data_IF_481970022502
#
_entry.id   IF_481970022502
#
_cell.length_a   1.000
_cell.length_b   1.000
_cell.length_c   1.000
_cell.angle_alpha   90.00
_cell.angle_beta   90.00
_cell.angle_gamma   90.00
#
_symmetry.space_group_name_H-M   'P 1'
#
loop_
_entity.id
_entity.type
_entity.pdbx_description
1 polymer ?
#
# COMPACT_ATOMS: atom_id res chain seq x y z
N UNK A 1 -30.21 -47.33 9.82
CA UNK A 1 -29.85 -46.18 10.26
C UNK A 1 -28.77 -45.46 9.54
N UNK A 2 -27.69 -45.97 9.01
CA UNK A 2 -26.23 -45.17 7.86
C UNK A 2 -26.54 -44.46 7.23
N UNK A 3 -27.67 -44.81 6.33
CA UNK A 3 -27.75 -43.83 5.30
C UNK A 3 -28.78 -42.74 5.41
N UNK A 4 -29.13 -42.26 6.60
CA UNK A 4 -29.26 -40.74 6.93
C UNK A 4 -28.82 -39.81 7.36
N UNK A 5 -27.29 -40.85 7.99
CA UNK A 5 -26.30 -40.24 8.95
C UNK A 5 -25.37 -39.57 8.21
N UNK A 6 -25.41 -39.88 6.66
CA UNK A 6 -24.20 -39.86 5.88
C UNK A 6 -25.05 -38.65 4.74
N UNK A 7 -26.68 -38.42 4.44
CA UNK A 7 -27.35 -37.60 4.01
C UNK A 7 -27.24 -35.91 4.63
N UNK A 8 -27.43 -36.19 6.08
CA UNK A 8 -26.96 -34.94 7.03
C UNK A 8 -25.91 -34.49 6.93
N UNK A 9 -24.54 -35.53 6.53
CA UNK A 9 -23.26 -34.89 6.57
C UNK A 9 -22.83 -34.01 5.57
N UNK A 10 -23.61 -34.61 4.47
CA UNK A 10 -23.35 -33.75 3.00
C UNK A 10 -23.77 -32.78 2.74
N UNK A 11 -25.42 -32.48 3.71
CA UNK A 11 -25.94 -31.33 3.85
C UNK A 11 -25.28 -30.46 4.42
N UNK A 12 -24.80 -30.51 5.30
CA UNK A 12 -23.93 -29.65 6.40
C UNK A 12 -22.51 -29.21 5.45
N UNK A 13 -21.54 -30.02 4.63
CA UNK A 13 -20.18 -29.69 3.65
C UNK A 13 -20.78 -28.57 3.20
N UNK A 14 -22.24 -28.60 2.57
CA UNK A 14 -22.51 -27.47 0.91
C UNK A 14 -22.64 -26.24 1.78
N UNK A 15 -23.39 -25.99 3.06
CA UNK A 15 -22.62 -24.65 3.95
C UNK A 15 -21.52 -24.23 4.34
N UNK A 16 -20.75 -25.15 4.00
CA UNK A 16 -19.27 -24.10 4.62
C UNK A 16 -18.40 -24.01 3.11
N UNK A 17 -19.04 -23.57 1.99
CA UNK A 17 -18.36 -23.12 1.05
C UNK A 17 -18.84 -21.48 0.75
N UNK A 18 -19.61 -21.25 1.61
CA UNK A 18 -20.54 -20.13 1.40
C UNK A 18 -19.26 -18.68 2.02
N UNK A 19 -18.69 -19.72 3.61
CA UNK A 19 -18.29 -18.31 4.33
C UNK A 19 -16.64 -18.30 4.29
N UNK A 20 -15.80 -19.28 3.43
CA UNK A 20 -14.48 -18.86 2.78
C UNK A 20 -14.67 -17.94 1.60
N UNK A 21 -15.33 -17.81 0.42
CA UNK A 21 -15.68 -17.00 -0.34
C UNK A 21 -16.23 -15.71 0.27
N UNK A 22 -16.75 -15.24 1.47
CA UNK A 22 -17.26 -13.79 1.91
C UNK A 22 -15.47 -13.64 2.55
N UNK A 23 -14.81 -14.23 3.19
CA UNK A 23 -13.51 -13.92 3.73
C UNK A 23 -12.85 -13.32 2.67
N UNK A 24 -12.66 -14.50 1.83
CA UNK A 24 -11.66 -14.24 0.83
C UNK A 24 -12.07 -12.55 -0.25
N UNK A 25 -13.16 -12.72 -0.01
CA UNK A 25 -13.30 -11.25 -0.53
C UNK A 25 -13.23 -10.13 0.02
N UNK A 26 -14.03 -9.82 1.20
CA UNK A 26 -13.29 -9.31 1.96
C UNK A 26 -12.15 -9.14 2.86
N UNK A 27 -11.06 -9.36 2.76
CA UNK A 27 -9.86 -9.54 2.63
C UNK A 27 -9.10 -9.04 1.03
N UNK A 28 -9.83 -8.83 -0.02
CA UNK A 28 -9.16 -8.73 -0.63
C UNK A 28 -9.61 -7.21 -0.90
N UNK A 29 -10.39 -6.84 -0.51
CA UNK A 29 -11.06 -5.43 -0.18
C UNK A 29 -9.94 -4.83 0.35
N UNK A 30 -10.00 -4.97 1.91
CA UNK A 30 -8.91 -4.94 2.73
C UNK A 30 -7.51 -4.59 1.92
N UNK A 31 -6.78 -5.29 1.65
CA UNK A 31 -5.82 -5.65 0.82
C UNK A 31 -5.87 -4.49 -0.59
N UNK A 32 -6.60 -4.58 -1.30
CA UNK A 32 -6.69 -3.03 -2.06
C UNK A 32 -6.54 -2.07 -1.42
N UNK A 33 -7.39 -1.86 0.03
CA UNK A 33 -7.11 -0.36 0.37
C UNK A 33 -5.57 -0.09 1.08
N UNK A 34 -4.68 -1.09 1.00
CA UNK A 34 -3.27 -1.11 1.77
C UNK A 34 -2.73 -0.56 0.46
N UNK A 35 -2.61 -0.85 -0.79
CA UNK A 35 -2.08 -0.22 -1.90
C UNK A 35 -1.97 1.44 -2.25
N UNK A 36 -3.49 1.89 -1.93
CA UNK A 36 -3.01 3.64 -1.81
C UNK A 36 -2.33 3.47 -0.73
N UNK A 37 -2.78 3.18 0.43
CA UNK A 37 -1.57 3.38 1.46
C UNK A 37 0.01 3.21 1.86
N UNK A 38 0.25 2.44 0.62
CA UNK A 38 1.89 2.25 0.22
C UNK A 38 2.28 3.29 -0.64
N UNK A 39 1.25 3.43 -1.43
CA UNK A 39 1.48 4.31 -2.55
C UNK A 39 1.77 6.25 -1.81
N UNK A 40 0.61 6.26 -1.02
CA UNK A 40 0.59 7.73 -0.24
C UNK A 40 1.87 7.71 0.46
N UNK A 41 2.33 6.74 1.66
CA UNK A 41 3.48 6.65 2.36
C UNK A 41 4.50 6.90 1.64
N UNK A 42 5.14 5.98 0.59
CA UNK A 42 6.06 6.03 -0.34
C UNK A 42 6.24 7.36 -0.94
N UNK A 43 5.49 8.48 -1.19
CA UNK A 43 5.40 9.89 -1.48
C UNK A 43 5.49 10.82 -0.59
N UNK A 44 5.28 10.89 0.39
CA UNK A 44 5.46 11.07 1.93
C UNK A 44 6.88 11.27 2.35
N UNK A 45 7.16 9.81 2.39
CA UNK A 45 8.40 9.65 3.11
C UNK A 45 9.19 10.22 1.88
N UNK A 46 9.55 9.68 0.46
CA UNK A 46 9.72 10.88 -0.55
C UNK A 46 10.19 12.31 -0.24
N UNK A 47 9.02 12.51 0.40
CA UNK A 47 9.27 14.13 0.47
C UNK A 47 9.36 14.65 1.77
N UNK A 48 9.51 13.98 2.50
CA UNK A 48 10.65 14.06 3.58
C UNK A 48 11.81 14.33 3.47
N UNK A 49 12.11 13.00 2.68
CA UNK A 49 14.00 13.34 2.03
C UNK A 49 13.95 14.14 1.43
N UNK A 50 13.23 14.60 0.56
CA UNK A 50 13.40 16.37 -0.01
C UNK A 50 13.51 17.60 0.48
N UNK A 51 12.43 17.70 1.35
CA UNK A 51 12.93 18.41 2.37
C UNK A 51 14.61 18.44 3.19
N UNK A 52 14.58 17.39 3.67
CA UNK A 52 15.75 16.93 4.29
C UNK A 52 17.31 17.32 3.03
N UNK A 53 17.25 16.45 1.82
CA UNK A 53 17.84 16.96 0.71
C UNK A 53 17.44 16.98 -0.40
N UNK A 54 17.84 17.89 -0.95
CA UNK A 54 16.86 18.43 -2.41
C UNK A 54 17.54 17.44 -3.29
N UNK A 55 18.65 16.85 -3.08
CA UNK A 55 19.62 16.00 -4.33
C UNK A 55 19.28 14.40 -4.02
N UNK A 56 18.49 14.25 -3.20
CA UNK A 56 18.21 12.68 -2.80
C UNK A 56 17.07 11.94 -3.95
N UNK A 57 17.95 10.58 -4.25
CA UNK A 57 17.05 10.04 -4.88
C UNK A 57 15.71 9.32 -4.89
N UNK A 58 14.48 9.29 -5.44
CA UNK A 58 13.74 9.26 -4.87
C UNK A 58 13.63 7.55 -5.09
N UNK A 59 12.76 6.95 -3.58
CA UNK A 59 13.09 5.21 -4.06
C UNK A 59 11.22 5.04 -4.27
N UNK A 60 10.91 4.39 -5.31
CA UNK A 60 9.72 3.80 -5.59
C UNK A 60 9.32 2.70 -5.86
N UNK A 61 8.74 2.10 -5.76
CA UNK A 61 8.46 0.35 -5.61
C UNK A 61 6.89 0.39 -5.79
N UNK A 62 6.29 -0.01 -7.34
CA UNK A 62 5.01 -0.05 -6.97
C UNK A 62 4.66 -1.77 -7.26
N UNK A 63 3.75 -1.99 -6.31
CA UNK A 63 3.01 -3.23 -6.08
C UNK A 63 2.06 -3.59 -7.64
N UNK A 64 3.26 -5.23 -8.10
CA UNK A 64 2.58 -5.16 -9.13
C UNK A 64 1.83 -6.60 -9.70
N UNK A 65 1.80 -7.17 -7.70
CA UNK A 65 0.80 -8.41 -8.12
C UNK A 65 0.54 -8.46 -6.43
N UNK A 66 -0.85 -8.33 -6.22
CA UNK A 66 -0.90 -9.23 -4.64
C UNK A 66 -1.75 -10.82 -4.80
N UNK A 67 -1.45 -11.59 -4.03
CA UNK A 67 -2.03 -12.70 -3.77
C UNK A 67 -2.35 -13.31 -2.42
N UNK A 68 -3.45 -13.54 -2.28
CA UNK A 68 -4.18 -13.67 -1.16
C UNK A 68 -4.89 -14.78 -1.43
N UNK A 69 -3.96 -16.13 -0.46
CA UNK A 69 -4.34 -17.55 -0.25
C UNK A 69 -5.50 -17.74 1.15
N UNK A 70 -6.42 -18.11 1.25
CA UNK A 70 -6.49 -19.06 2.01
C UNK A 70 -6.58 -20.47 2.18
N UNK A 71 -6.34 -20.76 3.16
CA UNK A 71 -5.77 -22.31 3.24
C UNK A 71 -6.18 -22.68 4.25
N UNK A 72 -7.85 -23.60 4.24
CA UNK A 72 -7.96 -24.13 4.96
C UNK A 72 -7.44 -25.96 5.03
N UNK A 73 -7.20 -26.40 6.26
CA UNK A 73 -6.49 -28.01 6.46
C UNK A 73 -7.32 -28.86 7.00
N UNK A 74 -7.75 -29.60 6.90
CA UNK A 74 -8.58 -30.80 7.62
C UNK A 74 -7.77 -31.91 7.96
N UNK A 75 -7.12 -32.86 8.71
CA UNK A 75 -7.03 -33.73 9.16
C UNK A 75 -7.98 -34.67 9.95
N UNK A 76 -8.28 -35.97 9.89
CA UNK A 76 -8.80 -37.07 10.57
C UNK A 76 -7.68 -37.62 10.79
N UNK A 77 -7.28 -38.07 11.72
CA UNK A 77 -6.49 -39.65 12.25
C UNK A 77 -6.95 -40.37 13.36
N UNK A 78 -7.07 -41.47 12.88
CA UNK A 78 -7.69 -42.24 14.08
C UNK A 78 -5.98 -43.66 14.81
N UNK A 79 -6.07 -43.62 16.02
CA UNK A 79 -5.01 -44.40 16.14
C UNK A 79 -5.64 -45.73 17.11
N UNK A 80 -5.55 -46.41 16.90
CA UNK A 80 -6.47 -47.46 17.23
C UNK A 80 -5.06 -48.72 18.15
N UNK A 81 -5.03 -48.72 19.60
CA UNK A 81 -4.04 -49.72 20.81
C UNK A 81 -5.41 -50.87 20.24
N UNK A 82 -4.42 -52.04 20.06
CA UNK A 82 -4.65 -53.47 20.19
C UNK A 82 -3.64 -53.76 21.23
N UNK A 83 -4.21 -54.31 22.05
CA UNK A 83 -3.25 -55.23 22.73
C UNK A 83 -3.41 -56.93 22.65
N UNK A 84 -2.64 -57.72 22.47
CA UNK A 84 -2.79 -59.81 22.24
C UNK A 84 -4.10 -59.84 22.47
N UNK A 85 -4.91 -59.46 23.90
CA UNK A 85 -6.04 -60.28 24.28
C UNK A 85 -7.17 -59.49 23.93
N UNK A 86 -6.80 -57.97 24.59
CA UNK A 86 -7.79 -56.81 24.40
C UNK A 86 -7.88 -55.68 23.33
N UNK A 87 -8.88 -54.87 23.08
CA UNK A 87 -8.87 -53.53 22.82
C UNK A 87 -8.14 -52.50 24.01
N UNK A 88 -7.45 -51.85 23.74
CA UNK A 88 -6.84 -50.83 24.41
C UNK A 88 -7.25 -49.50 24.30
N UNK A 89 -7.46 -48.53 23.35
CA UNK A 89 -7.90 -47.57 23.13
C UNK A 89 -8.07 -47.72 21.53
N UNK A 90 -8.98 -46.23 21.32
CA UNK A 90 -9.50 -45.68 20.03
C UNK A 90 -9.25 -44.14 20.53
N UNK A 91 -8.13 -43.49 19.97
CA UNK A 91 -8.00 -41.86 19.51
C UNK A 91 -8.74 -41.21 18.38
N UNK A 92 -9.59 -40.71 18.75
CA UNK A 92 -9.59 -39.69 17.18
C UNK A 92 -9.16 -38.57 17.28
N UNK A 93 -8.15 -38.48 16.73
CA UNK A 93 -7.43 -36.63 16.25
C UNK A 93 -8.22 -36.20 15.11
N UNK A 94 -9.26 -35.33 15.52
CA UNK A 94 -9.56 -34.49 14.70
C UNK A 94 -8.47 -32.60 14.53
N UNK A 95 -7.97 -32.55 13.15
CA UNK A 95 -7.20 -31.28 13.47
C UNK A 95 -7.57 -30.64 12.33
N UNK A 96 -8.14 -29.22 12.58
CA UNK A 96 -8.40 -28.51 11.53
C UNK A 96 -7.57 -26.95 11.74
N UNK A 97 -6.94 -26.51 10.27
CA UNK A 97 -6.24 -25.67 10.80
C UNK A 97 -6.49 -24.29 9.38
N UNK A 98 -6.39 -22.92 9.91
CA UNK A 98 -6.65 -21.87 8.38
C UNK A 98 -5.19 -20.99 8.26
N UNK A 99 -4.96 -21.30 7.36
CA UNK A 99 -3.37 -20.55 7.13
C UNK A 99 -4.02 -19.19 6.20
N UNK A 100 -4.05 -17.59 6.38
CA UNK A 100 -4.03 -16.93 5.63
C UNK A 100 -2.98 -16.25 5.38
N UNK A 101 -2.56 -16.23 4.28
CA UNK A 101 -0.88 -15.66 3.31
C UNK A 101 -1.52 -14.67 2.45
N UNK A 102 -0.88 -13.65 2.89
CA UNK A 102 -0.82 -12.40 1.97
C UNK A 102 0.24 -12.15 1.37
N UNK A 103 0.66 -11.97 -0.14
CA UNK A 103 2.30 -11.64 -0.87
C UNK A 103 2.09 -10.16 -1.65
N UNK A 104 2.75 -9.33 -1.21
CA UNK A 104 2.87 -9.17 -2.12
C UNK A 104 4.14 -8.58 -2.89
N UNK A 105 4.12 -8.82 -4.60
CA UNK A 105 5.45 -8.28 -5.26
C UNK A 105 5.48 -7.41 -5.60
N UNK A 106 6.86 -6.34 -5.04
CA UNK A 106 7.50 -4.63 -5.99
C UNK A 106 8.16 -5.06 -6.80
N UNK A 107 7.93 -4.20 -8.15
CA UNK A 107 8.64 -4.18 -8.92
C UNK A 107 9.44 -2.30 -8.51
N UNK A 108 10.60 -2.27 -8.06
CA UNK A 108 11.29 -1.07 -8.03
C UNK A 108 11.51 -0.59 -9.01
N UNK A 109 11.77 0.86 -9.41
CA UNK A 109 11.79 1.87 -10.46
C UNK A 109 13.53 1.74 -10.47
N UNK A 110 13.67 1.17 -11.58
CA UNK A 110 15.11 1.72 -11.76
C UNK A 110 15.91 2.26 -12.97
N UNK A 111 14.69 2.89 -14.07
CA UNK A 111 14.91 3.56 -14.81
C UNK A 111 15.62 5.07 -14.65
N UNK A 112 16.80 5.53 -15.08
CA UNK A 112 17.20 6.89 -14.32
C UNK A 112 16.83 7.96 -14.74
N UNK A 113 15.98 7.63 -15.90
CA UNK A 113 15.11 8.79 -16.68
C UNK A 113 14.08 8.82 -15.89
N UNK A 114 13.18 8.11 -15.52
CA UNK A 114 12.07 8.46 -14.54
C UNK A 114 12.42 8.84 -13.43
N UNK A 115 13.49 8.44 -12.77
CA UNK A 115 14.19 8.91 -11.18
C UNK A 115 14.55 9.89 -11.09
N UNK A 116 15.23 10.88 -12.45
CA UNK A 116 15.09 11.99 -12.67
C UNK A 116 13.45 13.12 -12.28
N UNK A 117 12.97 12.38 -13.70
CA UNK A 117 11.67 13.06 -13.77
C UNK A 117 10.84 12.85 -11.90
N UNK A 118 11.03 11.97 -11.62
CA UNK A 118 10.15 12.13 -10.20
C UNK A 118 11.11 13.23 -9.23
N UNK A 119 12.75 13.28 -9.07
CA UNK A 119 13.36 14.20 -8.81
C UNK A 119 13.18 15.66 -8.64
N UNK A 120 12.51 16.05 -10.28
CA UNK A 120 12.15 16.82 -10.55
C UNK A 120 10.87 17.28 -10.22
N UNK A 121 9.89 16.60 -10.50
CA UNK A 121 8.85 16.56 -9.49
C UNK A 121 8.72 17.31 -8.25
N UNK A 122 9.32 16.67 -7.46
CA UNK A 122 9.36 16.19 -5.94
C UNK A 122 10.15 17.91 -5.83
N UNK A 123 11.05 17.96 -6.38
CA UNK A 123 11.64 19.40 -6.26
C UNK A 123 10.32 20.76 -6.55
N UNK A 124 9.81 20.56 -7.78
CA UNK A 124 8.90 21.62 -8.13
C UNK A 124 8.02 21.62 -6.98
N UNK A 125 7.30 20.68 -6.35
CA UNK A 125 6.25 20.54 -5.43
C UNK A 125 6.45 20.88 -4.01
N UNK A 126 7.55 20.97 -4.02
CA UNK A 126 8.53 21.78 -2.73
C UNK A 126 8.74 23.35 -3.06
N UNK A 127 9.05 23.45 -3.86
CA UNK A 127 9.71 24.90 -4.44
C UNK A 127 8.88 25.87 -3.78
N UNK A 128 7.24 25.78 -3.97
CA UNK A 128 6.27 26.57 -3.10
C UNK A 128 6.60 27.14 -1.51
N UNK A 129 6.93 25.92 -0.84
CA UNK A 129 7.29 25.83 0.75
C UNK A 129 8.39 26.19 0.88
N UNK A 130 9.40 25.86 0.50
CA UNK A 130 10.95 26.27 0.84
C UNK A 130 11.67 27.80 0.46
N UNK A 131 11.09 28.92 0.28
CA UNK A 131 11.26 29.86 -0.46
C UNK A 131 12.71 29.92 -1.19
N UNK A 132 13.05 28.88 -1.52
CA UNK A 132 14.58 28.57 -2.60
C UNK A 132 14.19 28.31 -3.90
N UNK A 133 14.41 28.59 -5.02
CA UNK A 133 14.47 28.10 -6.30
C UNK A 133 15.00 26.87 -6.14
N UNK A 134 14.13 26.14 -7.35
CA UNK A 134 14.24 25.11 -7.88
C UNK A 134 15.95 24.94 -8.72
N UNK A 135 17.16 24.00 -7.95
CA UNK A 135 18.02 23.92 -8.42
C UNK A 135 17.88 23.86 -9.69
N UNK A 136 18.97 24.66 -10.09
CA UNK A 136 19.79 24.46 -11.38
C UNK A 136 20.56 23.63 -11.73
N UNK A 137 21.05 23.30 -10.43
CA UNK A 137 21.84 22.08 -10.60
C UNK A 137 21.73 20.85 -11.44
N UNK A 138 22.06 20.27 -12.29
CA UNK A 138 21.80 18.78 -13.16
C UNK A 138 20.81 17.85 -12.33
N UNK A 139 19.69 17.77 -13.51
CA UNK A 139 19.02 17.80 -14.69
C UNK A 139 18.37 19.31 -14.65
N UNK A 140 18.09 19.64 -15.89
CA UNK A 140 17.23 20.82 -15.99
C UNK A 140 16.04 20.26 -15.62
N UNK A 141 15.14 20.57 -14.97
CA UNK A 141 14.01 19.67 -14.38
C UNK A 141 12.49 20.65 -15.36
N UNK A 142 13.04 21.52 -15.65
CA UNK A 142 11.96 22.27 -16.18
C UNK A 142 11.91 21.89 -17.51
N UNK A 143 12.90 21.38 -18.48
CA UNK A 143 12.82 20.96 -19.97
C UNK A 143 12.52 19.27 -19.69
N UNK A 144 12.93 18.97 -18.35
CA UNK A 144 12.54 17.37 -18.26
C UNK A 144 11.13 17.51 -18.24
N UNK A 145 10.47 18.44 -17.43
CA UNK A 145 8.99 17.93 -17.05
C UNK A 145 7.93 18.75 -18.18
N UNK A 146 8.58 19.82 -19.12
CA UNK A 146 7.91 20.25 -20.13
C UNK A 146 8.13 19.03 -21.30
N UNK A 147 8.86 18.20 -21.32
CA UNK A 147 9.15 17.34 -22.26
C UNK A 147 8.14 16.01 -21.92
N UNK A 148 8.24 15.56 -20.67
CA UNK A 148 7.26 14.73 -20.43
C UNK A 148 5.67 15.17 -20.27
N UNK A 149 5.23 15.93 -19.69
CA UNK A 149 3.91 16.61 -19.84
C UNK A 149 3.54 16.88 -21.73
N UNK A 150 4.28 17.36 -22.59
CA UNK A 150 3.89 17.79 -23.29
C UNK A 150 3.83 19.18 -23.76
N UNK A 151 3.94 20.19 -25.14
CA UNK A 151 3.50 21.15 -25.12
C UNK A 151 1.53 21.68 -24.56
N UNK A 152 2.20 22.49 -24.01
CA UNK A 152 1.15 22.92 -22.92
C UNK A 152 -0.20 23.25 -24.03
N UNK A 153 0.11 23.84 -25.51
CA UNK A 153 -1.24 24.02 -26.49
C UNK A 153 -2.00 22.65 -26.61
N UNK A 154 -1.46 21.35 -26.62
CA UNK A 154 -1.91 20.46 -27.52
C UNK A 154 -2.25 18.87 -26.19
N UNK A 155 -2.23 19.03 -24.83
CA UNK A 155 -2.73 17.90 -24.21
C UNK A 155 -3.93 18.65 -23.56
N UNK A 156 -5.05 17.93 -23.87
CA UNK A 156 -6.03 18.35 -23.33
C UNK A 156 -6.47 17.54 -21.67
N UNK A 157 -4.45 17.34 -21.23
CA UNK A 157 -4.29 16.85 -19.90
C UNK A 157 -3.69 17.91 -18.85
N UNK A 158 -3.79 17.64 -17.70
CA UNK A 158 -2.82 18.00 -16.60
C UNK A 158 -1.86 19.13 -17.26
N UNK A 159 -2.08 20.16 -17.18
CA UNK A 159 -0.74 21.05 -17.85
C UNK A 159 -0.68 21.57 -16.55
N UNK A 160 1.31 22.13 -16.57
CA UNK A 160 1.96 22.75 -16.21
C UNK A 160 1.34 23.96 -15.07
N UNK A 161 0.25 24.31 -15.40
CA UNK A 161 -0.67 25.37 -14.65
C UNK A 161 -0.99 24.73 -13.27
N UNK A 162 -1.66 23.69 -13.60
CA UNK A 162 -2.13 22.69 -12.69
C UNK A 162 -1.85 22.58 -11.34
N UNK A 163 0.42 22.17 -11.94
CA UNK A 163 1.36 21.77 -11.29
C UNK A 163 1.00 23.11 -10.25
N UNK A 164 1.46 24.20 -10.81
CA UNK A 164 1.54 25.67 -10.61
C UNK A 164 0.66 26.24 -9.74
N UNK A 165 -0.84 25.54 -10.07
CA UNK A 165 -1.75 26.60 -8.76
C UNK A 165 -2.42 25.25 -7.88
N UNK A 166 -1.81 24.26 -7.81
CA UNK A 166 -1.35 23.35 -6.28
C UNK A 166 -0.01 23.76 -5.53
N UNK A 167 0.77 24.65 -6.16
CA UNK A 167 1.96 25.35 -5.33
C UNK A 167 1.23 26.62 -4.53
N UNK A 168 0.57 27.40 -5.40
CA UNK A 168 -0.19 28.28 -4.91
C UNK A 168 -1.07 28.69 -3.67
N UNK A 169 -1.89 27.33 -3.39
CA UNK A 169 -2.71 27.19 -2.57
C UNK A 169 -2.04 26.53 -1.31
N UNK A 170 -1.32 27.42 -0.26
CA UNK A 170 -0.43 27.38 0.30
C UNK A 170 -1.31 26.61 1.56
N UNK A 171 -0.82 25.35 2.28
CA UNK A 171 -1.28 24.99 3.44
C UNK A 171 -2.23 23.47 3.16
N UNK A 172 -1.95 22.70 2.38
CA UNK A 172 -2.30 21.65 2.30
C UNK A 172 -1.14 20.74 2.41
N UNK A 173 0.19 20.94 2.46
CA UNK A 173 1.31 19.98 2.89
C UNK A 173 2.08 20.98 4.58
N UNK A 174 1.88 19.90 5.64
CA UNK A 174 2.87 20.68 6.90
C UNK A 174 4.04 19.90 6.66
N UNK A 175 5.18 20.80 7.45
CA UNK A 175 6.80 20.51 7.37
C UNK A 175 7.14 20.79 8.98
N UNK A 176 7.99 20.06 9.42
CA UNK A 176 8.38 20.30 10.38
C UNK A 176 9.16 18.85 11.62
N UNK A 177 9.75 19.75 12.38
CA UNK A 177 9.90 18.40 13.47
C UNK A 177 8.74 17.32 13.68
N UNK A 178 8.71 16.33 14.61
CA UNK A 178 7.77 14.88 15.71
C UNK A 178 6.51 16.24 16.39
N UNK A 179 7.27 17.11 17.12
CA UNK A 179 6.11 18.12 17.76
C UNK A 179 5.67 18.64 17.35
N UNK A 180 5.87 19.10 16.03
CA UNK A 180 4.74 20.42 15.00
C UNK A 180 3.67 19.59 14.28
N UNK A 181 4.16 18.46 15.03
CA UNK A 181 2.73 17.37 13.84
C UNK A 181 1.50 17.57 14.66
N UNK A 182 0.10 17.94 13.86
CA UNK A 182 -1.08 18.37 15.67
C UNK A 182 -1.68 16.65 15.89
N UNK A 183 -1.84 16.97 17.40
CA UNK A 183 -2.18 15.69 17.75
C UNK A 183 -3.67 15.11 17.11
N UNK A 184 -4.46 15.99 16.86
CA UNK A 184 -6.02 15.99 16.53
C UNK A 184 -5.98 15.33 14.63
N UNK A 185 -4.49 15.54 13.79
CA UNK A 185 -4.06 14.87 12.45
C UNK A 185 -4.41 13.53 12.82
N UNK A 186 -5.54 12.90 12.56
CA UNK A 186 -5.62 11.67 11.92
C UNK A 186 -4.12 10.92 10.89
N UNK A 187 -3.78 10.25 12.17
CA UNK A 187 -2.42 9.86 12.26
C UNK A 187 -1.19 9.25 10.73
N UNK A 188 -2.10 8.83 9.54
CA UNK A 188 -2.12 7.94 8.60
C UNK A 188 -1.35 8.82 7.61
N UNK A 189 -1.43 9.93 7.89
CA UNK A 189 -0.80 10.45 6.35
C UNK A 189 0.38 11.36 7.01
N UNK A 190 1.17 10.81 7.71
CA UNK A 190 2.62 11.07 8.34
C UNK A 190 3.94 10.60 7.40
N UNK A 191 4.99 11.14 6.76
CA UNK A 191 5.92 10.99 5.87
C UNK A 191 7.31 10.88 7.12
N UNK A 192 8.61 10.42 6.69
CA UNK A 192 9.45 10.79 7.98
C UNK A 192 10.91 10.51 7.19
N UNK A 193 11.52 11.09 7.24
CA UNK A 193 12.39 11.01 6.86
C UNK A 193 13.78 12.12 8.37
N UNK A 194 14.67 10.72 8.87
CA UNK A 194 15.48 11.17 10.00
C UNK A 194 14.82 12.30 10.74
N UNK A 195 15.33 13.51 10.96
CA UNK A 195 14.50 14.16 11.94
C UNK A 195 13.31 15.25 11.26
N UNK A 196 12.99 15.44 9.66
CA UNK A 196 11.96 15.71 9.56
C UNK A 196 10.47 14.85 9.15
N UNK A 197 9.63 15.92 9.12
CA UNK A 197 8.25 15.32 8.82
C UNK A 197 7.54 15.83 8.12
N UNK A 198 6.81 15.01 7.27
CA UNK A 198 6.49 15.86 6.61
C UNK A 198 4.39 15.29 6.71
N UNK A 199 3.26 15.70 6.61
CA UNK A 199 2.14 15.58 6.79
C UNK A 199 1.38 16.44 6.04
N UNK A 200 0.10 15.79 5.96
CA UNK A 200 -1.12 15.92 5.09
C UNK A 200 -2.01 16.87 5.78
N UNK A 201 -3.12 18.06 5.86
CA UNK A 201 -3.85 18.49 6.55
C UNK A 201 -5.17 17.46 6.75
N UNK A 202 -6.21 17.05 7.19
CA UNK A 202 -7.16 16.88 6.74
C UNK A 202 -8.16 16.97 5.26
N UNK A 203 -8.19 17.99 5.21
CA UNK A 203 -8.99 19.13 4.14
C UNK A 203 -8.26 19.31 3.06
N UNK A 204 -7.46 18.15 3.28
CA UNK A 204 -6.91 18.60 1.71
C UNK A 204 -5.80 17.17 0.85
N UNK A 205 -6.58 15.82 1.92
CA UNK A 205 -6.58 14.76 1.53
C UNK A 205 -6.53 14.29 -0.07
N UNK A 206 -8.27 15.11 -1.04
CA UNK A 206 -8.14 14.53 -2.34
C UNK A 206 -6.98 15.14 -3.33
N UNK A 207 -6.36 16.35 -3.05
CA UNK A 207 -5.08 16.63 -3.69
C UNK A 207 -4.48 15.91 -3.22
N UNK A 208 -4.41 15.05 -2.83
CA UNK A 208 -2.77 14.05 -3.09
C UNK A 208 -3.22 12.90 -3.99
N UNK A 209 -4.69 12.48 -4.22
CA UNK A 209 -5.46 11.17 -4.74
C UNK A 209 -5.49 11.59 -6.73
N UNK A 210 -5.33 12.70 -6.85
CA UNK A 210 -5.32 13.14 -8.25
C UNK A 210 -4.34 13.28 -9.15
#
# INVERSE_FOLDING_TARGET
>A
MHFKLATTLVLLSLSSVGCTHVQLRDNTVKQSETVSDIYTQQVLDNLAMFVYDRNALPSFAFPKEGSNQVKDMGGASTTIGWMSHKFDSALLGITADRVMQQTWTTDPIRDPHKLALMQCAYQHALSAYVDESVSKDCPDCSTILDKFYGDPDHSGGINKKCLQKFSEDYGWLGIGGKDDIPEDCDCRLVGKYCDTYVWVLPCNREKLTQ
#
